data_IF_743399548429
#
_entry.id   IF_743399548429
#
_cell.length_a   1.000
_cell.length_b   1.000
_cell.length_c   1.000
_cell.angle_alpha   90.00
_cell.angle_beta   90.00
_cell.angle_gamma   90.00
#
_symmetry.space_group_name_H-M   'P 1'
#
loop_
_entity.id
_entity.type
_entity.pdbx_description
1 polymer ?
#
# COMPACT_ATOMS: atom_id res chain seq x y z
N UNK A 1 -63.54 11.19 -18.69
CA UNK A 1 -64.74 10.43 -19.29
C UNK A 1 -64.65 9.38 -20.15
N UNK A 2 -64.45 8.11 -19.03
CA UNK A 2 -65.45 7.43 -19.16
C UNK A 2 -65.82 6.17 -20.08
N UNK A 3 -65.07 5.00 -19.82
CA UNK A 3 -65.44 3.42 -20.63
C UNK A 3 -67.10 3.31 -20.58
N UNK A 4 -67.58 2.62 -21.55
CA UNK A 4 -67.66 1.24 -20.86
C UNK A 4 -67.73 -0.03 -21.65
N UNK A 5 -67.21 -1.23 -20.77
CA UNK A 5 -68.03 -3.08 -20.83
C UNK A 5 -68.03 -3.47 -21.88
N UNK A 6 -67.55 -4.77 -21.76
CA UNK A 6 -67.52 -5.31 -21.42
C UNK A 6 -66.85 -6.96 -21.72
N UNK A 7 -66.45 -8.48 -21.27
CA UNK A 7 -66.46 -9.20 -19.89
C UNK A 7 -65.56 -9.87 -19.77
N UNK A 8 -66.10 -11.43 -19.28
CA UNK A 8 -65.51 -12.62 -19.23
C UNK A 8 -66.24 -13.75 -19.10
N UNK A 9 -65.49 -15.01 -19.43
CA UNK A 9 -64.89 -15.35 -17.58
C UNK A 9 -63.89 -16.35 -18.17
N UNK A 10 -63.39 -17.42 -16.90
CA UNK A 10 -62.71 -18.07 -16.88
C UNK A 10 -62.38 -19.70 -17.57
N UNK A 11 -61.50 -20.29 -17.66
CA UNK A 11 -61.31 -21.58 -16.92
C UNK A 11 -60.08 -22.06 -16.58
N UNK A 12 -59.79 -22.74 -15.79
CA UNK A 12 -58.56 -23.26 -14.52
C UNK A 12 -58.11 -24.41 -15.84
N UNK A 13 -56.70 -24.93 -15.55
CA UNK A 13 -56.58 -26.00 -14.72
C UNK A 13 -54.81 -25.88 -14.83
N UNK A 14 -53.99 -26.52 -13.72
CA UNK A 14 -52.61 -27.17 -13.81
C UNK A 14 -53.28 -28.13 -13.08
N UNK A 15 -52.36 -29.57 -13.23
CA UNK A 15 -51.63 -29.97 -12.49
C UNK A 15 -49.68 -30.35 -12.94
N UNK A 16 -49.74 -29.82 -12.37
CA UNK A 16 -48.02 -30.73 -12.16
C UNK A 16 -47.52 -32.07 -12.77
N UNK A 17 -46.59 -31.75 -13.24
CA UNK A 17 -45.50 -33.59 -13.57
C UNK A 17 -44.27 -33.31 -12.67
N UNK A 18 -43.66 -34.37 -12.33
CA UNK A 18 -42.72 -34.81 -11.39
C UNK A 18 -41.50 -35.13 -12.10
N UNK A 19 -40.64 -35.16 -12.41
CA UNK A 19 -38.99 -35.07 -12.60
C UNK A 19 -38.69 -36.26 -11.81
N UNK A 20 -38.99 -37.47 -11.64
CA UNK A 20 -38.44 -38.76 -10.97
C UNK A 20 -37.00 -38.60 -11.10
N UNK A 21 -36.22 -38.91 -10.40
CA UNK A 21 -34.85 -39.56 -10.49
C UNK A 21 -34.66 -41.21 -10.79
N UNK A 22 -34.46 -41.83 -11.48
CA UNK A 22 -33.88 -43.13 -11.24
C UNK A 22 -32.79 -43.53 -10.20
N UNK A 23 -33.30 -44.82 -9.28
CA UNK A 23 -33.03 -45.21 -8.89
C UNK A 23 -31.35 -46.36 -9.23
N UNK A 24 -30.19 -46.55 -8.83
CA UNK A 24 -29.69 -47.54 -9.25
C UNK A 24 -29.83 -49.02 -8.55
N UNK A 25 -29.77 -50.27 -9.06
CA UNK A 25 -30.13 -51.77 -8.22
C UNK A 25 -28.97 -51.59 -8.32
N UNK A 26 -28.94 -52.90 -7.25
CA UNK A 26 -28.07 -53.85 -6.48
C UNK A 26 -28.12 -54.64 -7.19
N UNK A 27 -27.29 -55.69 -7.52
CA UNK A 27 -26.72 -56.64 -7.61
C UNK A 27 -25.26 -56.89 -8.49
N UNK A 28 -24.27 -57.41 -7.95
CA UNK A 28 -23.05 -58.65 -8.24
C UNK A 28 -22.25 -57.90 -9.12
N UNK A 29 -21.50 -57.37 -9.23
CA UNK A 29 -19.91 -57.07 -9.77
C UNK A 29 -18.61 -57.83 -8.84
N UNK A 30 -17.59 -58.48 -9.62
CA UNK A 30 -16.43 -59.18 -8.62
C UNK A 30 -15.75 -58.54 -8.03
N UNK A 31 -15.05 -58.75 -7.02
CA UNK A 31 -14.07 -58.43 -5.85
C UNK A 31 -12.81 -58.32 -7.05
N UNK A 32 -12.04 -57.07 -7.25
CA UNK A 32 -10.88 -56.75 -7.42
C UNK A 32 -10.23 -56.10 -6.24
N UNK A 33 -9.01 -56.95 -5.67
CA UNK A 33 -8.34 -55.77 -4.53
C UNK A 33 -7.35 -55.39 -5.43
N UNK A 34 -7.65 -53.97 -5.61
CA UNK A 34 -6.14 -53.01 -5.48
C UNK A 34 -5.78 -52.79 -4.35
N UNK A 35 -4.69 -52.89 -3.85
CA UNK A 35 -3.50 -52.35 -2.82
C UNK A 35 -3.47 -50.52 -3.06
N UNK A 36 -4.21 -49.82 -2.21
CA UNK A 36 -3.93 -48.45 -2.20
C UNK A 36 -2.55 -48.59 -1.26
N UNK A 37 -1.72 -47.95 -1.90
CA UNK A 37 -0.69 -47.91 -1.66
C UNK A 37 -1.11 -46.52 -0.81
N UNK A 38 -0.96 -46.34 0.85
CA UNK A 38 -0.82 -45.13 1.36
C UNK A 38 0.53 -44.54 1.04
N UNK A 39 0.55 -43.92 -0.03
CA UNK A 39 2.23 -42.55 -0.31
C UNK A 39 1.79 -41.93 0.84
N UNK A 40 3.18 -41.69 1.30
CA UNK A 40 2.65 -40.54 2.78
C UNK A 40 2.84 -39.02 1.76
N UNK A 41 2.20 -38.34 1.78
CA UNK A 41 2.35 -36.97 1.51
C UNK A 41 3.58 -36.58 2.03
N UNK A 42 4.70 -36.21 1.10
CA UNK A 42 5.85 -35.43 1.58
C UNK A 42 5.31 -34.48 1.54
N UNK A 43 4.92 -33.42 2.89
CA UNK A 43 5.14 -32.51 3.35
C UNK A 43 6.24 -31.72 2.57
N UNK A 44 6.15 -31.41 1.74
CA UNK A 44 7.59 -30.94 1.63
C UNK A 44 8.15 -29.49 2.55
N UNK A 45 9.65 -29.67 3.11
CA UNK A 45 10.12 -29.63 4.34
C UNK A 45 9.74 -27.65 3.83
N UNK A 46 9.25 -27.03 4.96
CA UNK A 46 9.33 -25.75 4.74
C UNK A 46 10.38 -25.32 5.03
N UNK A 47 11.75 -24.88 3.74
CA UNK A 47 12.77 -24.42 3.99
C UNK A 47 12.75 -23.93 5.18
N UNK A 48 13.20 -23.66 6.57
CA UNK A 48 13.37 -22.66 7.26
C UNK A 48 14.64 -21.59 6.68
N UNK A 49 14.21 -21.06 6.05
CA UNK A 49 14.86 -19.50 5.71
C UNK A 49 15.28 -19.32 7.27
N UNK A 50 16.63 -19.26 7.97
CA UNK A 50 17.05 -18.48 9.23
C UNK A 50 16.99 -17.21 8.62
N UNK A 51 16.95 -16.31 9.51
CA UNK A 51 17.03 -14.84 9.73
C UNK A 51 18.42 -14.81 9.19
N UNK A 52 19.14 -14.55 8.21
CA UNK A 52 20.13 -14.05 7.38
C UNK A 52 20.66 -12.73 8.50
N UNK A 53 20.95 -12.49 9.13
CA UNK A 53 21.50 -11.00 9.93
C UNK A 53 20.86 -10.33 10.03
N UNK A 54 19.54 -10.84 10.03
CA UNK A 54 18.37 -9.81 10.52
C UNK A 54 17.69 -9.69 12.40
N UNK A 55 17.63 -8.98 12.54
CA UNK A 55 16.94 -8.94 14.71
C UNK A 55 15.96 -8.11 14.46
N UNK A 56 14.86 -8.02 15.33
CA UNK A 56 13.50 -7.87 15.26
C UNK A 56 13.40 -7.54 16.84
N UNK A 57 13.89 -6.40 17.43
CA UNK A 57 14.10 -5.69 18.73
C UNK A 57 12.37 -5.34 19.36
N UNK A 58 12.07 -5.48 20.18
CA UNK A 58 11.15 -4.57 21.00
C UNK A 58 11.83 -3.36 21.43
N UNK A 59 11.23 -2.26 20.79
CA UNK A 59 11.81 -1.21 22.10
C UNK A 59 10.32 -0.57 23.05
N UNK A 60 11.14 0.17 24.03
CA UNK A 60 10.55 0.08 24.87
C UNK A 60 9.42 1.89 24.80
N UNK A 61 8.53 1.34 25.04
CA UNK A 61 7.21 2.59 25.15
C UNK A 61 6.11 2.67 26.41
N UNK A 62 6.29 3.87 26.67
CA UNK A 62 4.95 4.21 28.02
C UNK A 62 3.30 4.21 27.46
N UNK A 63 3.50 3.40 26.49
CA UNK A 63 1.77 3.74 25.88
C UNK A 63 1.74 2.97 24.80
N UNK A 64 0.53 2.21 24.55
CA UNK A 64 0.45 1.28 23.12
C UNK A 64 1.18 2.02 21.75
N UNK A 65 1.69 2.16 20.74
CA UNK A 65 1.59 2.85 19.64
C UNK A 65 0.43 2.81 18.68
N UNK A 66 0.14 3.79 18.28
CA UNK A 66 -1.36 3.97 17.50
C UNK A 66 -0.92 4.64 15.68
N UNK A 67 0.44 5.09 15.71
CA UNK A 67 0.92 5.92 14.51
C UNK A 67 2.14 6.04 14.69
N UNK A 68 2.73 5.57 13.14
CA UNK A 68 4.36 6.37 13.08
C UNK A 68 4.10 7.22 11.84
N UNK A 69 4.89 8.46 12.05
CA UNK A 69 4.58 9.80 10.61
C UNK A 69 6.02 10.15 10.40
N UNK A 70 6.48 9.76 9.29
CA UNK A 70 7.93 10.01 8.56
C UNK A 70 7.45 12.07 8.01
N UNK A 71 8.14 12.58 8.00
CA UNK A 71 8.45 13.97 7.60
C UNK A 71 9.53 14.22 7.02
N UNK A 72 9.68 14.75 5.74
CA UNK A 72 10.84 14.96 5.49
C UNK A 72 11.27 16.41 5.60
N UNK A 73 12.38 16.79 6.45
CA UNK A 73 13.00 18.15 6.75
C UNK A 73 13.79 18.82 5.61
N UNK A 74 13.50 20.07 5.17
CA UNK A 74 14.33 20.85 4.52
C UNK A 74 15.83 20.44 3.99
N UNK A 75 16.27 19.58 3.46
CA UNK A 75 17.31 19.28 3.76
C UNK A 75 17.99 18.90 4.76
N UNK A 76 17.15 18.17 5.57
CA UNK A 76 18.34 17.79 6.96
C UNK A 76 17.84 16.18 6.71
N UNK A 77 17.51 15.77 5.86
CA UNK A 77 16.70 14.10 6.16
C UNK A 77 15.69 13.97 6.57
N UNK A 78 14.92 12.73 6.91
CA UNK A 78 13.65 12.32 7.57
C UNK A 78 13.72 12.61 8.78
N UNK A 79 12.77 13.16 9.35
CA UNK A 79 12.22 12.75 11.50
C UNK A 79 11.17 12.09 11.02
N UNK A 80 11.31 11.13 12.21
CA UNK A 80 10.25 10.31 12.58
C UNK A 80 9.75 10.20 13.83
N UNK A 81 8.18 10.39 14.10
CA UNK A 81 7.54 10.29 15.42
C UNK A 81 6.47 9.21 15.05
N UNK A 82 6.60 8.88 16.63
CA UNK A 82 5.63 7.65 17.12
C UNK A 82 4.99 8.42 17.93
N UNK A 83 3.72 7.95 17.74
CA UNK A 83 2.49 8.24 18.47
C UNK A 83 1.77 7.38 19.72
N UNK A 84 2.17 7.38 20.90
CA UNK A 84 2.18 6.96 22.33
C UNK A 84 1.02 6.91 22.94
N UNK A 85 0.05 6.52 22.74
CA UNK A 85 -1.56 6.95 23.01
C UNK A 85 -1.80 8.46 21.94
N UNK A 86 -2.52 9.30 22.65
CA UNK A 86 -2.48 10.85 22.43
C UNK A 86 -1.38 11.68 22.25
N UNK A 87 0.64 11.45 22.90
CA UNK A 87 1.09 11.60 22.83
C UNK A 87 2.41 11.78 21.74
N UNK A 88 2.50 12.33 21.35
CA UNK A 88 4.19 12.22 19.84
C UNK A 88 5.07 12.27 20.74
N UNK A 89 6.31 11.66 20.09
CA UNK A 89 7.57 11.01 20.46
C UNK A 89 8.67 11.35 18.98
N UNK A 90 9.62 11.78 18.90
CA UNK A 90 10.38 11.96 17.75
C UNK A 90 11.62 11.19 18.47
N UNK A 91 11.85 9.80 17.35
CA UNK A 91 12.77 8.96 17.42
C UNK A 91 14.21 9.23 17.25
N UNK A 92 14.98 9.23 17.75
CA UNK A 92 16.34 10.11 17.36
C UNK A 92 17.38 8.69 18.01
N UNK A 93 18.74 8.18 17.81
CA UNK A 93 19.62 7.98 18.42
C UNK A 93 19.81 8.19 19.75
N UNK A 94 20.50 7.71 20.46
CA UNK A 94 20.55 7.77 21.98
C UNK A 94 22.08 8.84 22.12
N UNK A 95 22.06 9.45 22.73
CA UNK A 95 23.03 10.47 22.79
C UNK A 95 24.32 9.99 24.20
N UNK A 96 24.13 8.37 24.59
CA UNK A 96 24.91 7.71 25.34
C UNK A 96 26.04 7.05 25.02
N UNK A 97 26.45 7.05 23.59
CA UNK A 97 27.25 6.78 22.73
C UNK A 97 26.55 5.11 22.12
N UNK A 98 25.55 4.88 22.61
CA UNK A 98 24.93 3.29 21.89
C UNK A 98 24.71 3.61 20.43
N UNK A 99 24.66 2.70 19.71
CA UNK A 99 23.49 2.90 18.56
C UNK A 99 22.28 2.04 17.82
N UNK A 100 21.79 2.69 19.80
CA UNK A 100 20.60 2.41 19.77
C UNK A 100 19.17 3.44 19.60
N UNK A 101 18.10 3.73 19.69
CA UNK A 101 17.06 4.73 19.56
C UNK A 101 16.13 5.16 21.18
N UNK A 102 16.13 6.33 20.59
CA UNK A 102 15.72 7.24 21.92
C UNK A 102 14.20 7.74 21.51
N UNK A 103 13.54 7.74 22.20
CA UNK A 103 12.18 8.37 22.12
C UNK A 103 12.27 10.22 23.04
N UNK A 104 12.22 11.08 22.80
CA UNK A 104 12.49 11.97 22.94
C UNK A 104 10.91 12.47 22.61
N UNK A 105 10.07 13.74 23.83
CA UNK A 105 8.21 13.37 23.47
C UNK A 105 8.50 15.24 22.42
N UNK A 106 7.83 15.22 21.82
CA UNK A 106 7.85 16.34 20.88
C UNK A 106 6.76 16.30 19.76
N UNK A 107 6.15 17.16 19.32
CA UNK A 107 5.46 16.92 18.56
C UNK A 107 5.96 16.64 17.21
N UNK A 108 4.75 16.28 16.22
CA UNK A 108 5.40 16.15 14.57
C UNK A 108 5.27 17.95 14.20
N UNK A 109 6.23 18.52 13.09
CA UNK A 109 6.01 19.57 12.63
C UNK A 109 4.41 19.57 11.83
N UNK A 110 4.00 20.82 11.91
CA UNK A 110 2.53 21.22 11.83
C UNK A 110 2.42 21.46 10.17
N UNK A 111 1.13 20.06 9.67
CA UNK A 111 1.25 20.26 8.02
C UNK A 111 1.19 21.62 7.41
N UNK A 112 1.51 22.04 6.08
CA UNK A 112 1.39 23.48 5.69
C UNK A 112 -0.58 24.05 5.70
N UNK A 113 -0.32 24.70 5.66
CA UNK A 113 -1.69 25.43 5.90
C UNK A 113 -2.94 25.14 4.51
N UNK A 114 -3.33 24.73 4.23
CA UNK A 114 -4.53 24.15 2.90
C UNK A 114 -5.65 25.20 2.39
N UNK A 115 -5.19 26.36 1.45
CA UNK A 115 -6.19 27.07 1.26
C UNK A 115 -7.72 26.68 1.39
N UNK A 116 -8.51 26.78 1.73
CA UNK A 116 -10.13 26.71 1.61
C UNK A 116 -10.47 27.15 0.52
N UNK A 117 -10.10 27.67 -0.56
CA UNK A 117 -10.53 28.38 -2.02
C UNK A 117 -9.43 27.21 -2.52
N UNK A 118 -8.93 26.46 -2.43
CA UNK A 118 -8.46 25.39 -3.34
C UNK A 118 -8.83 24.19 -2.94
N UNK A 119 -10.58 24.42 -2.42
CA UNK A 119 -11.39 22.46 -2.19
C UNK A 119 -11.17 22.55 -0.90
N UNK A 120 -12.36 21.41 -0.55
CA UNK A 120 -12.24 21.39 0.82
C UNK A 120 -11.08 20.15 0.88
N UNK A 121 -9.87 19.99 1.87
CA UNK A 121 -9.16 18.84 1.82
C UNK A 121 -10.01 17.43 2.13
N UNK A 122 -9.40 16.10 2.03
CA UNK A 122 -9.67 14.65 2.13
C UNK A 122 -9.49 14.76 4.23
N UNK A 123 -10.37 14.47 4.74
CA UNK A 123 -9.82 13.69 6.20
C UNK A 123 -9.41 12.73 5.95
N UNK A 124 -8.23 13.24 6.99
CA UNK A 124 -6.84 12.31 7.41
C UNK A 124 -6.00 11.88 6.60
N UNK A 125 -6.38 12.88 5.20
CA UNK A 125 -5.42 12.60 4.20
C UNK A 125 -4.39 13.24 4.48
N UNK A 126 -2.98 13.39 3.78
CA UNK A 126 -1.80 13.50 4.19
C UNK A 126 -1.45 14.70 2.92
N UNK A 127 -0.67 16.08 3.40
CA UNK A 127 0.34 17.26 2.47
C UNK A 127 1.53 16.36 1.95
N UNK A 128 1.41 16.45 0.90
CA UNK A 128 2.59 16.06 0.22
C UNK A 128 3.37 16.81 0.15
N UNK A 129 5.12 17.05 -0.13
CA UNK A 129 5.79 18.28 0.20
C UNK A 129 7.21 17.83 -0.69
N UNK A 130 7.56 18.43 -1.33
CA UNK A 130 8.90 18.42 -2.75
C UNK A 130 9.62 19.81 -2.54
N UNK A 131 11.31 19.53 -2.06
CA UNK A 131 12.35 20.46 -2.25
C UNK A 131 12.28 20.54 -3.16
N UNK A 132 12.35 19.78 -4.36
CA UNK A 132 12.78 20.10 -5.74
C UNK A 132 11.71 20.18 -6.21
N UNK A 133 11.88 20.16 -8.20
CA UNK A 133 10.90 20.21 -9.13
C UNK A 133 9.83 21.40 -9.26
N UNK A 134 8.92 21.50 -9.64
CA UNK A 134 7.62 22.10 -10.44
C UNK A 134 6.47 22.43 -9.19
N UNK A 135 5.62 21.20 -9.09
CA UNK A 135 5.44 21.23 -7.75
C UNK A 135 5.65 20.91 -6.71
N UNK A 136 5.38 21.73 -5.80
CA UNK A 136 5.85 22.00 -4.18
C UNK A 136 4.72 20.82 -3.13
N UNK A 137 3.56 20.91 -2.92
CA UNK A 137 2.67 20.97 -2.53
C UNK A 137 1.42 20.14 -2.85
N UNK A 138 1.28 18.99 -2.93
CA UNK A 138 -0.06 17.99 -3.00
C UNK A 138 -0.78 17.55 -1.82
N UNK A 139 -2.23 17.91 -2.25
CA UNK A 139 -2.99 16.82 -1.26
C UNK A 139 -4.28 16.90 -1.68
N UNK A 140 -5.39 15.69 -1.27
CA UNK A 140 -6.32 15.41 -1.91
C UNK A 140 -7.60 16.15 -1.50
N UNK A 141 -8.64 16.02 -2.57
CA UNK A 141 -9.89 17.30 -2.63
C UNK A 141 -11.13 16.77 -2.76
N UNK A 142 -12.18 16.90 -2.10
CA UNK A 142 -13.63 16.87 -2.32
C UNK A 142 -13.68 15.59 -1.47
N UNK A 143 -14.06 15.31 -0.67
CA UNK A 143 -14.69 14.37 0.04
C UNK A 143 -15.41 13.49 -0.65
N UNK A 144 -15.93 12.48 -1.10
CA UNK A 144 -17.13 11.87 -1.86
C UNK A 144 -17.42 10.43 -1.19
N UNK A 145 -18.52 9.73 -1.35
CA UNK A 145 -19.38 9.05 -0.82
C UNK A 145 -19.33 8.03 -2.25
N UNK A 146 -19.54 8.53 -3.44
CA UNK A 146 -19.84 7.68 -4.65
C UNK A 146 -18.99 6.61 -4.51
N UNK A 147 -18.24 6.01 -3.72
CA UNK A 147 -17.49 4.78 -3.87
C UNK A 147 -17.04 3.96 -2.39
N UNK A 148 -18.19 3.45 -2.49
CA UNK A 148 -18.16 2.32 -1.10
C UNK A 148 -18.05 1.02 -1.26
N UNK A 149 -16.24 1.27 -1.33
CA UNK A 149 -15.23 -0.16 -0.78
C UNK A 149 -14.58 -0.10 0.91
N UNK A 150 -14.69 1.21 1.22
CA UNK A 150 -14.50 0.99 2.66
C UNK A 150 -12.88 0.91 3.05
N UNK A 151 -11.76 0.49 2.20
CA UNK A 151 -10.95 -0.09 2.42
C UNK A 151 -10.11 0.43 3.57
N UNK A 152 -10.05 1.71 3.25
CA UNK A 152 -9.26 2.62 4.25
C UNK A 152 -10.13 3.13 5.87
N UNK A 153 -11.13 2.12 6.05
CA UNK A 153 -11.26 2.51 7.23
C UNK A 153 -12.81 3.49 7.52
N UNK A 154 -12.81 3.88 6.67
CA UNK A 154 -14.06 4.84 6.42
C UNK A 154 -14.57 4.54 4.94
N UNK A 155 -16.10 4.63 3.95
CA UNK A 155 -16.04 5.19 2.77
C UNK A 155 -16.24 6.50 2.09
N UNK A 156 -15.46 6.97 2.50
CA UNK A 156 -15.12 8.77 2.01
C UNK A 156 -13.86 8.82 1.19
N UNK A 157 -13.98 8.76 0.06
CA UNK A 157 -12.71 9.00 -0.96
C UNK A 157 -12.43 10.53 -1.71
N UNK A 158 -11.78 10.84 -2.39
CA UNK A 158 -11.12 11.89 -3.08
C UNK A 158 -11.79 12.19 -4.27
N UNK A 159 -12.31 13.25 -4.83
CA UNK A 159 -12.88 13.50 -6.35
C UNK A 159 -12.05 13.86 -7.03
N UNK A 160 -10.90 14.63 -6.24
CA UNK A 160 -9.76 15.42 -6.98
C UNK A 160 -8.44 15.35 -6.06
N UNK A 161 -7.13 16.18 -6.26
CA UNK A 161 -6.33 16.07 -5.86
C UNK A 161 -6.06 17.94 -6.03
N UNK A 162 -5.07 18.98 -5.52
CA UNK A 162 -4.54 20.48 -5.83
C UNK A 162 -3.69 20.03 -5.47
N UNK A 163 -2.30 21.14 -6.11
CA UNK A 163 -1.39 21.26 -6.21
C UNK A 163 -1.18 22.86 -5.93
N UNK A 164 0.32 23.10 -5.35
CA UNK A 164 1.02 23.97 -5.39
C UNK A 164 2.05 23.98 -6.47
N UNK A 165 2.41 25.08 -6.89
CA UNK A 165 3.20 25.33 -7.82
C UNK A 165 4.72 25.88 -7.55
N UNK A 166 5.43 25.39 -7.65
CA UNK A 166 7.07 26.57 -7.02
C UNK A 166 6.68 28.24 -7.36
N UNK A 167 6.05 28.34 -7.97
CA UNK A 167 5.56 30.27 -8.13
C UNK A 167 4.53 30.22 -7.39
N UNK A 168 4.60 29.84 -6.48
CA UNK A 168 3.06 29.84 -5.25
C UNK A 168 1.79 29.57 -5.98
N UNK A 169 1.37 29.32 -7.45
CA UNK A 169 -0.14 29.31 -8.32
C UNK A 169 -0.41 27.67 -8.02
N UNK A 170 -1.59 27.56 -7.85
CA UNK A 170 -2.71 25.63 -7.50
C UNK A 170 -3.02 25.70 -8.93
N UNK A 171 -2.66 24.51 -9.28
CA UNK A 171 -3.54 23.89 -10.14
C UNK A 171 -4.34 22.41 -9.44
N UNK A 172 -5.09 22.16 -10.25
CA UNK A 172 -6.77 21.06 -9.52
C UNK A 172 -6.49 20.26 -11.07
N UNK A 173 -6.92 18.59 -10.31
CA UNK A 173 -6.99 18.09 -10.98
C UNK A 173 -8.46 17.41 -10.54
N UNK A 174 -9.78 17.13 -11.11
CA UNK A 174 -10.70 16.61 -11.22
C UNK A 174 -11.37 15.08 -11.49
N UNK A 175 -11.45 14.47 -10.79
CA UNK A 175 -11.97 13.03 -11.39
C UNK A 175 -13.24 13.05 -12.19
N UNK A 176 -13.56 12.32 -13.45
CA UNK A 176 -14.99 12.13 -13.65
C UNK A 176 -15.98 11.24 -12.83
N UNK A 177 -16.88 11.76 -12.81
CA UNK A 177 -17.95 11.11 -11.80
C UNK A 177 -17.62 9.42 -11.87
N UNK A 178 -17.33 8.63 -12.77
CA UNK A 178 -17.15 6.89 -12.91
C UNK A 178 -15.79 6.73 -12.19
N UNK A 179 -15.01 7.06 -11.38
CA UNK A 179 -13.88 7.16 -10.51
C UNK A 179 -13.82 8.04 -9.11
N UNK A 180 -12.82 7.35 -8.15
CA UNK A 180 -11.79 8.57 -7.28
C UNK A 180 -10.76 8.22 -6.86
N UNK A 181 -10.36 8.83 -5.99
CA UNK A 181 -8.85 8.58 -5.48
C UNK A 181 -9.19 7.88 -4.65
N UNK A 182 -8.62 7.30 -4.39
CA UNK A 182 -8.56 5.84 -3.25
C UNK A 182 -7.40 5.53 -2.51
N UNK A 183 -7.27 6.98 -2.01
CA UNK A 183 -5.86 6.91 -1.46
C UNK A 183 -5.82 8.28 -0.28
N UNK A 184 -4.70 8.17 0.58
CA UNK A 184 -4.88 9.40 1.98
C UNK A 184 -3.30 10.00 1.60
N UNK A 185 -2.59 9.51 0.64
CA UNK A 185 -1.26 10.36 0.68
C UNK A 185 -1.00 10.25 -1.39
N UNK A 186 -0.31 11.38 -1.67
CA UNK A 186 -0.44 12.20 -2.34
C UNK A 186 1.29 11.76 -2.69
N UNK A 187 1.84 10.79 -3.56
CA UNK A 187 3.83 10.56 -3.79
C UNK A 187 4.05 11.55 -4.49
N UNK A 188 4.95 12.39 -4.34
CA UNK A 188 5.30 13.59 -4.84
C UNK A 188 7.05 13.29 -5.17
N UNK A 189 7.26 13.25 -6.38
CA UNK A 189 8.85 12.80 -6.95
C UNK A 189 9.07 13.15 -8.67
N UNK A 190 10.36 13.41 -9.14
CA UNK A 190 10.57 13.41 -10.68
C UNK A 190 10.93 11.79 -10.46
N UNK A 191 9.55 11.34 -11.51
CA UNK A 191 9.70 10.15 -12.43
C UNK A 191 10.65 9.93 -13.71
N UNK A 192 10.46 10.77 -14.59
CA UNK A 192 11.10 10.36 -15.38
C UNK A 192 12.52 10.85 -15.67
N UNK A 193 13.23 11.86 -14.95
CA UNK A 193 14.41 12.52 -14.88
C UNK A 193 14.59 13.94 -15.40
N UNK A 194 13.09 14.64 -15.61
CA UNK A 194 13.27 15.83 -16.85
C UNK A 194 13.35 17.21 -15.30
N UNK A 195 13.66 17.01 -14.29
CA UNK A 195 13.60 17.83 -13.58
C UNK A 195 12.10 18.27 -12.70
N UNK A 196 10.90 18.45 -13.45
CA UNK A 196 9.57 18.10 -12.44
C UNK A 196 9.22 17.05 -11.64
N UNK A 197 8.27 17.40 -11.02
CA UNK A 197 7.55 16.32 -10.57
C UNK A 197 6.02 15.93 -10.86
N UNK A 198 6.43 14.45 -10.88
CA UNK A 198 4.90 14.11 -10.66
C UNK A 198 4.10 13.46 -9.55
N UNK A 199 2.93 13.46 -9.22
CA UNK A 199 2.26 12.58 -8.12
C UNK A 199 1.59 11.17 -9.04
N UNK A 200 2.14 10.05 -8.09
CA UNK A 200 1.94 8.67 -8.19
C UNK A 200 0.61 8.84 -6.86
N UNK A 201 -0.63 8.20 -7.75
CA UNK A 201 -1.95 8.12 -6.62
C UNK A 201 -2.87 6.89 -7.19
N UNK A 202 -3.80 6.47 -6.08
CA UNK A 202 -4.81 5.22 -6.11
C UNK A 202 -5.74 5.98 -6.88
N UNK A 203 -5.90 5.53 -8.46
CA UNK A 203 -7.28 5.60 -8.94
C UNK A 203 -8.28 4.85 -9.19
N UNK A 204 -9.40 4.87 -8.12
CA UNK A 204 -10.22 3.15 -8.38
C UNK A 204 -11.85 3.95 -8.96
N UNK A 205 -11.86 3.42 -10.07
CA UNK A 205 -13.24 2.83 -10.91
C UNK A 205 -14.09 2.46 -10.90
N UNK A 206 -15.39 2.91 -10.88
CA UNK A 206 -16.65 2.58 -9.82
C UNK A 206 -16.94 1.19 -10.56
N UNK A 207 -16.66 0.72 -11.91
CA UNK A 207 -16.99 -0.35 -12.21
C UNK A 207 -15.56 -1.26 -12.85
N UNK A 208 -14.33 -0.60 -12.73
CA UNK A 208 -13.32 -1.36 -13.39
C UNK A 208 -12.06 -1.78 -11.99
N UNK A 209 -12.06 -0.92 -11.06
CA UNK A 209 -11.57 -1.03 -9.78
C UNK A 209 -10.02 -0.28 -9.93
N UNK A 210 -8.86 -0.29 -8.85
CA UNK A 210 -8.10 0.42 -9.11
C UNK A 210 -6.83 1.00 -10.43
N UNK A 211 -6.63 1.79 -10.36
CA UNK A 211 -4.65 1.66 -11.04
C UNK A 211 -4.56 2.94 -10.68
N UNK A 212 -3.08 2.71 -10.84
CA UNK A 212 -2.12 3.99 -10.53
C UNK A 212 -2.38 5.38 -11.76
N UNK A 213 -2.30 6.02 -11.17
CA UNK A 213 -2.79 7.25 -12.28
C UNK A 213 -1.44 8.51 -11.49
N UNK A 214 -0.73 8.81 -12.68
CA UNK A 214 0.62 9.36 -12.44
C UNK A 214 -0.58 11.25 -13.44
N UNK A 215 -0.25 11.90 -11.88
CA UNK A 215 -0.39 13.47 -12.97
C UNK A 215 0.76 14.57 -12.65
N UNK A 216 1.03 15.60 -13.55
CA UNK A 216 2.33 16.32 -13.78
C UNK A 216 1.87 17.49 -14.49
N UNK A 217 2.46 18.51 -14.61
CA UNK A 217 2.43 19.87 -15.29
C UNK A 217 2.83 19.77 -17.00
N UNK A 218 1.67 19.57 -17.60
CA UNK A 218 1.73 19.81 -19.01
C UNK A 218 1.03 21.46 -19.45
N UNK A 219 1.03 22.34 -20.60
CA UNK A 219 1.21 23.30 -20.93
C UNK A 219 0.41 24.37 -19.78
N UNK A 220 0.93 24.05 -18.70
CA UNK A 220 0.44 25.22 -17.48
C UNK A 220 -0.52 24.64 -16.62
N UNK A 221 -0.99 23.50 -16.85
CA UNK A 221 -2.04 22.70 -16.25
C UNK A 221 -1.48 21.32 -15.71
N UNK A 222 -2.14 21.06 -14.62
CA UNK A 222 -1.94 19.37 -13.95
C UNK A 222 -3.00 18.37 -14.50
N UNK A 223 -2.22 17.84 -15.39
CA UNK A 223 -2.59 16.40 -16.19
C UNK A 223 -2.32 15.11 -16.05
N UNK A 224 -3.78 14.52 -16.21
CA UNK A 224 -3.27 12.56 -16.26
C UNK A 224 -1.96 12.49 -17.68
N UNK A 225 -0.92 12.00 -17.28
CA UNK A 225 0.21 11.83 -17.51
C UNK A 225 0.22 10.50 -18.32
N UNK A 226 -0.19 8.84 -17.45
CA UNK A 226 -0.74 8.17 -17.39
C UNK A 226 -0.96 7.30 -17.04
N UNK A 227 -1.52 6.22 -17.05
CA UNK A 227 -2.04 5.17 -15.95
C UNK A 227 -1.82 3.42 -16.32
N UNK A 228 -1.76 2.78 -15.29
CA UNK A 228 -1.59 2.10 -15.30
C UNK A 228 -3.46 1.05 -16.13
N UNK A 229 -3.33 0.04 -16.65
CA UNK A 229 -4.63 -0.88 -16.22
C UNK A 229 -5.45 -0.95 -15.72
N UNK A 230 -6.57 -0.38 -15.16
CA UNK A 230 -7.42 -0.59 -14.13
C UNK A 230 -7.66 -2.27 -14.37
N UNK A 231 -7.63 -2.74 -12.82
CA UNK A 231 -7.16 -4.59 -12.29
C UNK A 231 -8.71 -5.09 -12.98
N UNK A 232 -9.73 -4.69 -13.31
CA UNK A 232 -10.53 -5.65 -13.97
C UNK A 232 -12.19 -5.41 -13.01
N UNK A 233 -12.07 -5.06 -12.17
CA UNK A 233 -13.66 -4.83 -11.07
C UNK A 233 -13.48 -3.80 -9.44
N UNK A 234 -14.64 -3.14 -9.58
CA UNK A 234 -14.66 -2.94 -8.60
C UNK A 234 -14.45 -3.68 -7.09
N UNK A 235 -14.09 -2.70 -6.52
CA UNK A 235 -13.33 -3.20 -5.08
C UNK A 235 -12.25 -4.02 -5.12
N UNK A 236 -11.70 -3.81 -6.29
CA UNK A 236 -10.05 -4.39 -6.20
C UNK A 236 -9.48 -3.12 -6.05
N UNK A 237 -8.53 -3.15 -4.94
CA UNK A 237 -7.57 -2.09 -4.60
C UNK A 237 -6.22 -2.68 -4.96
N UNK A 238 -4.83 -1.35 -5.15
CA UNK A 238 -3.67 -1.09 -5.29
C UNK A 238 -3.60 -0.46 -4.35
N UNK A 239 -2.26 -0.77 -3.87
CA UNK A 239 -1.59 -0.06 -2.29
C UNK A 239 -0.23 0.23 -2.94
N UNK A 240 0.22 1.33 -3.24
CA UNK A 240 1.80 2.09 -3.40
C UNK A 240 2.90 1.13 -2.40
N UNK A 241 3.57 0.55 -2.39
CA UNK A 241 4.74 0.60 -1.31
C UNK A 241 5.69 1.02 -1.42
N UNK A 242 6.79 1.51 -2.39
CA UNK A 242 7.86 1.69 -2.44
C UNK A 242 8.06 2.81 -4.01
N UNK A 243 8.58 4.03 -3.62
CA UNK A 243 9.07 4.46 -5.23
C UNK A 243 10.59 5.38 -4.70
N UNK A 244 11.29 4.83 -5.53
CA UNK A 244 12.73 4.90 -5.09
C UNK A 244 13.39 3.89 -6.51
N UNK A 245 14.73 4.43 -6.50
CA UNK A 245 15.62 4.02 -7.75
C UNK A 245 16.06 2.19 -7.51
N UNK A 246 15.72 1.48 -8.08
CA UNK A 246 15.37 0.34 -7.10
C UNK A 246 16.17 -0.63 -8.52
N UNK A 247 16.42 0.02 -9.52
CA UNK A 247 17.88 -0.81 -10.85
C UNK A 247 18.86 0.66 -10.33
N UNK A 248 18.85 1.38 -10.19
CA UNK A 248 20.41 2.21 -9.61
C UNK A 248 20.76 3.20 -10.80
N UNK A 249 19.28 3.28 -11.75
CA UNK A 249 19.68 3.98 -13.19
C UNK A 249 19.37 5.53 -13.09
N UNK A 250 19.23 5.84 -11.29
CA UNK A 250 18.96 7.37 -11.25
C UNK A 250 17.38 7.72 -11.20
N UNK A 251 16.64 7.01 -11.66
CA UNK A 251 15.03 7.17 -11.67
C UNK A 251 13.94 6.48 -10.37
N UNK A 252 13.18 6.36 -9.82
CA UNK A 252 12.57 6.17 -8.96
C UNK A 252 11.67 5.24 -9.97
N UNK A 253 11.53 3.86 -9.73
CA UNK A 253 10.82 2.84 -9.91
C UNK A 253 9.34 2.82 -8.92
N UNK A 254 8.13 2.47 -8.79
CA UNK A 254 6.75 2.53 -8.19
C UNK A 254 6.46 1.30 -8.19
N UNK A 255 7.14 0.93 -7.11
CA UNK A 255 6.33 -0.24 -6.15
C UNK A 255 4.92 -0.44 -5.80
N UNK A 256 4.08 -1.14 -6.27
CA UNK A 256 2.85 -1.29 -5.60
C UNK A 256 2.64 -2.86 -5.35
N UNK A 257 1.56 -3.19 -4.32
CA UNK A 257 0.73 -4.60 -4.01
C UNK A 257 -0.96 -4.52 -4.77
N UNK A 258 -0.46 -5.44 -5.66
CA UNK A 258 -2.16 -5.75 -6.43
C UNK A 258 -2.99 -6.66 -5.16
N UNK A 259 -4.14 -6.27 -4.83
CA UNK A 259 -5.30 -6.68 -4.04
C UNK A 259 -4.25 -6.91 -2.39
N UNK A 260 -3.72 -6.32 -2.21
CA UNK A 260 -2.96 -6.95 -0.83
C UNK A 260 -3.74 -7.89 0.44
N UNK A 261 -5.14 -7.68 0.27
CA UNK A 261 -5.75 -8.69 1.29
C UNK A 261 -6.26 -10.15 0.57
N UNK A 262 -6.02 -10.12 -0.60
CA UNK A 262 -6.46 -11.47 -1.38
C UNK A 262 -5.22 -12.04 -1.93
N UNK A 263 -3.72 -12.87 -1.30
CA UNK A 263 -2.87 -13.30 -2.04
C UNK A 263 -1.82 -12.37 -2.14
N UNK A 264 -2.41 -11.17 -2.77
CA UNK A 264 -1.44 -9.92 -2.82
C UNK A 264 0.01 -10.25 -4.20
N UNK A 265 0.17 -9.42 -4.81
CA UNK A 265 1.12 -9.59 -5.82
C UNK A 265 2.13 -8.05 -5.65
N UNK A 266 3.00 -8.08 -5.85
CA UNK A 266 4.08 -7.10 -5.53
C UNK A 266 4.52 -6.66 -6.99
N UNK A 267 4.00 -5.38 -7.58
CA UNK A 267 4.38 -5.05 -8.94
C UNK A 267 5.68 -4.01 -8.84
N UNK A 268 6.24 -3.87 -9.70
CA UNK A 268 7.63 -2.87 -10.24
C UNK A 268 6.94 -2.51 -11.45
N UNK A 269 7.14 -0.89 -11.30
CA UNK A 269 6.31 -0.19 -12.62
C UNK A 269 7.58 0.59 -12.97
N UNK A 270 7.61 1.45 -14.38
CA UNK A 270 8.43 2.48 -14.70
C UNK A 270 7.83 3.55 -15.20
N UNK A 271 7.67 4.53 -15.47
CA UNK A 271 7.38 5.53 -16.16
C UNK A 271 8.37 6.33 -17.00
N UNK A 272 7.81 6.58 -18.17
CA UNK A 272 9.34 7.09 -18.99
C UNK A 272 8.91 8.53 -19.79
N UNK A 273 7.86 9.31 -19.29
CA UNK A 273 7.35 10.67 -19.44
C UNK A 273 6.05 10.16 -20.51
N UNK A 274 5.85 8.99 -20.77
CA UNK A 274 4.88 9.23 -21.74
C UNK A 274 3.95 7.67 -21.23
N UNK A 275 4.50 6.60 -20.58
CA UNK A 275 3.73 5.85 -20.17
C UNK A 275 4.40 4.65 -19.35
N UNK A 276 3.39 3.81 -18.06
CA UNK A 276 3.58 3.06 -17.35
C UNK A 276 3.93 1.79 -18.15
N UNK A 277 5.01 1.03 -17.23
CA UNK A 277 5.58 -0.60 -18.20
C UNK A 277 6.13 -1.06 -16.52
N UNK A 278 5.10 -2.24 -16.74
CA UNK A 278 5.65 -3.35 -15.73
C UNK A 278 6.78 -3.78 -15.86
N UNK A 279 8.22 -3.56 -14.78
CA UNK A 279 9.60 -3.99 -15.20
C UNK A 279 9.48 -5.95 -14.67
N UNK A 280 8.94 -6.04 -12.92
CA UNK A 280 8.99 -7.06 -12.64
C UNK A 280 7.71 -7.16 -11.59
N UNK A 281 7.37 -8.39 -11.19
CA UNK A 281 6.00 -9.01 -10.02
C UNK A 281 6.43 -10.02 -9.47
N UNK A 282 6.25 -10.45 -8.49
CA UNK A 282 6.13 -11.38 -7.20
C UNK A 282 4.64 -11.71 -6.51
N UNK A 283 4.60 -12.90 -6.37
CA UNK A 283 3.41 -13.36 -5.16
C UNK A 283 3.53 -13.30 -3.76
N UNK A 284 2.66 -12.81 -3.16
CA UNK A 284 2.59 -13.58 -1.88
C UNK A 284 3.03 -12.19 -0.58
N UNK A 285 2.69 -11.52 -0.68
CA UNK A 285 3.21 -10.28 0.19
C UNK A 285 1.79 -9.15 0.42
N UNK A 286 2.06 -8.77 1.56
CA UNK A 286 0.76 -7.68 2.15
C UNK A 286 0.91 -6.55 2.63
N UNK A 287 1.03 -5.21 1.67
CA UNK A 287 1.28 -4.36 2.32
C UNK A 287 0.27 -3.46 2.98
N UNK A 288 -1.00 -4.21 3.28
CA UNK A 288 -2.10 -3.09 3.51
C UNK A 288 -2.91 -4.68 4.56
N UNK A 289 -3.89 -3.50 5.66
CA UNK A 289 -4.35 -4.23 6.41
C UNK A 289 -6.03 -3.82 5.97
N UNK A 290 -7.51 -4.66 5.99
CA UNK A 290 -8.66 -3.74 5.59
C UNK A 290 -8.94 -2.75 6.78
N UNK A 291 -9.57 -1.97 6.29
CA UNK A 291 -9.46 -0.62 7.47
C UNK A 291 -8.72 0.14 8.06
N UNK A 292 -7.78 0.07 7.52
CA UNK A 292 -6.26 0.91 8.44
C UNK A 292 -5.82 1.89 7.66
N UNK A 293 -5.92 3.27 8.08
CA UNK A 293 -5.35 4.33 7.97
C UNK A 293 -3.69 4.62 7.54
N UNK A 294 -3.33 3.14 7.49
CA UNK A 294 -1.52 3.11 7.32
C UNK A 294 -1.22 2.44 6.17
N UNK A 295 -0.95 3.29 5.29
CA UNK A 295 -0.67 2.50 3.89
C UNK A 295 0.70 2.42 3.02
N UNK A 296 1.83 2.31 4.10
CA UNK A 296 2.89 2.24 4.31
C UNK A 296 3.88 1.34 5.20
N UNK A 297 2.90 0.20 4.61
CA UNK A 297 3.44 -0.94 5.52
C UNK A 297 4.83 -1.92 4.41
N UNK A 298 5.42 -0.50 3.98
CA UNK A 298 6.88 -1.12 3.47
C UNK A 298 8.03 0.00 3.71
N UNK A 299 9.39 -0.64 3.06
CA UNK A 299 10.58 0.41 3.40
C UNK A 299 11.70 -0.08 2.44
N UNK A 300 12.43 1.35 1.58
CA UNK A 300 13.76 0.92 0.74
C UNK A 300 14.93 1.13 1.82
N UNK A 301 15.85 0.50 1.54
CA UNK A 301 17.19 0.31 2.54
C UNK A 301 18.35 0.43 0.93
N UNK A 302 18.97 0.77 1.18
CA UNK A 302 20.25 0.87 0.17
C UNK A 302 21.47 0.55 1.11
N UNK A 303 22.33 -0.34 0.27
CA UNK A 303 24.00 -1.13 0.90
C UNK A 303 24.47 -1.05 -0.68
N UNK A 304 25.26 -0.62 -0.85
CA UNK A 304 26.76 -1.00 -2.10
C UNK A 304 26.05 -0.86 -3.45
N UNK A 305 25.05 0.26 -3.63
CA UNK A 305 24.64 0.74 -4.86
C UNK A 305 23.43 -0.24 -4.84
N UNK A 306 23.05 -1.41 -4.47
CA UNK A 306 21.75 -2.23 -4.54
C UNK A 306 20.39 -1.93 -3.13
N UNK A 307 19.70 -1.71 -3.57
CA UNK A 307 18.19 -1.26 -3.11
C UNK A 307 17.62 -2.37 -3.00
N UNK A 308 16.55 -2.69 -1.48
CA UNK A 308 16.27 -3.68 -0.95
C UNK A 308 15.07 -3.59 -0.65
N UNK A 309 13.95 -4.22 -1.21
CA UNK A 309 12.86 -3.97 -0.30
C UNK A 309 12.21 -4.56 0.90
N UNK A 310 11.83 -3.90 1.94
CA UNK A 310 11.19 -4.73 2.96
C UNK A 310 9.85 -4.89 3.76
N UNK A 311 9.07 -5.67 3.30
CA UNK A 311 7.56 -5.80 3.07
C UNK A 311 6.85 -6.84 4.01
N UNK A 312 6.10 -7.31 4.55
CA UNK A 312 5.47 -7.97 5.09
C UNK A 312 5.32 -9.67 3.81
N UNK A 313 4.83 -10.71 4.43
CA UNK A 313 4.37 -12.07 3.62
C UNK A 313 3.04 -11.40 3.14
N UNK A 314 2.63 -12.16 2.34
CA UNK A 314 0.94 -12.18 2.54
C UNK A 314 -0.21 -12.57 3.74
N UNK A 315 0.42 -13.06 4.64
CA UNK A 315 -0.37 -13.84 5.97
C UNK A 315 0.07 -12.46 6.93
N UNK A 316 1.03 -11.39 7.17
CA UNK A 316 1.72 -10.23 7.85
C UNK A 316 2.61 -11.07 8.69
N UNK A 317 2.66 -12.34 8.66
CA UNK A 317 3.49 -13.31 10.08
C UNK A 317 5.49 -12.98 9.54
N UNK A 318 5.72 -12.27 8.92
CA UNK A 318 7.01 -12.18 8.80
C UNK A 318 6.92 -10.99 7.91
N UNK A 319 8.28 -10.53 8.30
CA UNK A 319 9.04 -9.57 7.30
C UNK A 319 9.81 -10.00 6.16
N UNK A 320 9.83 -9.73 4.69
CA UNK A 320 10.71 -10.40 3.70
C UNK A 320 12.00 -9.11 3.53
N UNK A 321 13.37 -9.52 3.17
CA UNK A 321 13.66 -8.50 2.91
C UNK A 321 14.26 -9.25 1.14
N UNK A 322 13.76 -8.55 0.63
CA UNK A 322 13.86 -8.43 -1.44
C UNK A 322 14.86 -7.73 -1.88
N UNK A 323 15.43 -8.61 -2.89
CA UNK A 323 16.86 -7.57 -3.67
C UNK A 323 15.51 -6.66 -4.92
N UNK A 324 15.88 -5.63 -4.90
CA UNK A 324 14.81 -4.28 -5.43
C UNK A 324 14.82 -4.73 -6.44
N UNK A 325 16.05 -5.01 -7.79
CA UNK A 325 16.00 -5.57 -9.16
C UNK A 325 15.09 -7.04 -9.55
N UNK A 326 15.64 -8.09 -8.95
CA UNK A 326 14.67 -9.19 -9.12
C UNK A 326 13.98 -9.35 -8.13
N UNK A 327 13.50 -9.11 -7.39
CA UNK A 327 12.12 -9.70 -6.08
C UNK A 327 12.66 -10.73 -5.46
N UNK A 328 14.05 -11.25 -5.78
CA UNK A 328 14.05 -12.70 -4.80
C UNK A 328 14.01 -12.50 -3.71
N UNK A 329 13.90 -13.05 -2.61
CA UNK A 329 13.57 -12.75 -0.87
C UNK A 329 15.21 -13.16 -0.67
N UNK A 330 15.71 -12.56 0.00
CA UNK A 330 17.17 -12.64 0.70
C UNK A 330 17.94 -12.74 2.13
N UNK A 331 16.04 -12.83 2.60
CA UNK A 331 15.83 -12.70 4.18
C UNK A 331 14.31 -12.37 4.65
N UNK A 332 14.59 -12.99 5.80
CA UNK A 332 13.13 -12.86 6.60
C UNK A 332 13.43 -13.47 8.10
N UNK A 333 12.26 -12.40 8.80
CA UNK A 333 12.52 -12.26 9.72
C UNK A 333 11.09 -12.51 10.58
N UNK A 334 10.35 -13.37 11.58
CA UNK A 334 9.05 -13.46 11.77
C UNK A 334 8.52 -12.55 12.67
N UNK A 335 7.35 -11.86 12.38
CA UNK A 335 6.61 -10.97 13.18
C UNK A 335 5.75 -11.64 14.38
N UNK A 336 5.96 -11.24 15.78
CA UNK A 336 5.10 -11.10 16.97
C UNK A 336 3.60 -11.10 16.57
N UNK A 337 2.89 -10.18 15.97
CA UNK A 337 1.82 -9.91 15.92
C UNK A 337 1.47 -8.53 14.17
N UNK A 338 0.97 -8.71 13.43
CA UNK A 338 0.71 -8.12 12.53
C UNK A 338 1.37 -6.31 12.60
N UNK A 339 1.50 -5.92 11.64
CA UNK A 339 2.08 -4.52 11.47
C UNK A 339 0.62 -3.80 11.30
N UNK A 340 0.73 -2.85 11.81
CA UNK A 340 -0.44 -1.27 12.22
C UNK A 340 0.18 -0.11 11.90
N UNK A 341 1.10 0.32 11.72
CA UNK A 341 1.28 1.29 11.06
C UNK A 341 2.35 1.49 10.06
N UNK A 342 2.56 2.51 9.32
CA UNK A 342 3.48 3.00 8.61
C UNK A 342 4.85 2.37 8.77
N UNK A 343 5.90 2.21 8.00
CA UNK A 343 7.33 1.65 8.33
C UNK A 343 7.87 3.11 8.01
N UNK A 344 8.75 3.05 9.00
CA UNK A 344 9.91 4.80 9.58
C UNK A 344 11.40 4.01 9.04
N UNK A 345 11.58 4.32 8.43
CA UNK A 345 13.38 4.18 7.98
C UNK A 345 14.12 5.53 8.93
N UNK A 346 15.05 4.64 10.12
CA UNK A 346 16.29 5.79 10.66
C UNK A 346 17.26 5.66 9.99
N UNK A 347 17.72 6.39 9.47
CA UNK A 347 19.70 6.59 9.14
C UNK A 347 20.34 7.06 10.09
N UNK A 348 20.61 6.35 10.72
CA UNK A 348 22.08 7.27 12.60
C UNK A 348 23.06 7.92 11.47
N UNK A 349 23.70 9.03 12.06
CA UNK A 349 25.38 9.58 11.36
C UNK A 349 25.74 8.63 11.02
N UNK A 350 26.11 7.86 11.86
CA UNK A 350 26.99 6.45 11.55
C UNK A 350 26.73 5.64 10.93
N UNK A 351 25.48 6.03 9.83
CA UNK A 351 25.32 5.36 8.64
C UNK A 351 24.08 3.95 8.78
N UNK A 352 24.08 3.81 9.65
CA UNK A 352 23.13 2.56 10.52
C UNK A 352 22.01 2.81 10.20
N UNK A 353 21.30 1.96 9.70
CA UNK A 353 19.85 1.64 8.98
C UNK A 353 18.83 0.83 10.13
N UNK A 354 17.38 1.55 10.29
CA UNK A 354 16.95 1.23 11.18
C UNK A 354 15.84 0.83 10.94
N UNK A 355 14.51 -0.06 10.77
CA UNK A 355 12.91 -0.06 9.83
C UNK A 355 12.53 0.19 11.52
N UNK A 356 11.40 1.32 11.47
CA UNK A 356 10.57 1.04 12.88
C UNK A 356 9.41 0.54 12.50
N UNK A 357 8.12 -0.45 12.82
CA UNK A 357 7.02 -0.63 13.04
C UNK A 357 6.50 -0.59 13.82
N UNK A 358 5.27 -0.31 14.11
CA UNK A 358 4.36 -0.61 15.48
C UNK A 358 3.24 -2.13 15.07
N UNK A 359 3.44 -3.21 15.91
CA UNK A 359 2.60 -4.21 15.91
C UNK A 359 1.06 -4.32 16.37
N UNK A 360 0.45 -5.24 16.20
CA UNK A 360 -1.17 -4.99 16.84
C UNK A 360 -1.32 -5.68 17.81
N UNK A 361 0.08 -5.95 18.63
CA UNK A 361 0.23 -5.98 20.41
C UNK A 361 0.39 -4.91 21.26
N UNK A 362 0.76 -3.56 20.25
CA UNK A 362 0.94 -2.62 20.38
C UNK A 362 2.00 -2.33 20.36
N UNK A 363 3.20 -2.81 20.43
CA UNK A 363 4.29 -2.11 20.70
C UNK A 363 5.08 -2.12 19.32
N UNK A 364 6.13 -1.14 20.07
CA UNK A 364 7.21 -0.52 18.99
C UNK A 364 8.25 -1.73 18.59
N UNK A 365 8.47 -2.00 17.52
CA UNK A 365 9.77 -2.54 17.01
C UNK A 365 10.76 -1.76 16.23
N UNK A 366 11.76 -2.43 16.62
CA UNK A 366 13.12 -1.68 15.31
C UNK A 366 13.47 -3.21 14.75
N UNK A 367 13.48 -3.55 13.20
CA UNK A 367 14.03 -3.93 12.39
C UNK A 367 15.80 -3.24 11.83
N UNK A 368 16.35 -4.38 12.64
CA UNK A 368 17.73 -4.32 12.03
C UNK A 368 18.64 -5.79 11.43
N UNK A 369 19.91 -5.34 10.90
CA UNK A 369 20.50 -6.25 10.45
C UNK A 369 22.15 -6.52 10.90
N UNK A 370 22.35 -6.59 12.26
CA UNK A 370 23.31 -6.63 13.27
C UNK A 370 24.90 -6.71 12.32
N UNK A 371 25.04 -8.35 11.30
CA UNK A 371 26.31 -8.50 10.43
C UNK A 371 26.00 -7.28 8.95
N UNK A 372 25.56 -6.92 8.96
CA UNK A 372 25.65 -5.61 7.86
C UNK A 372 25.42 -6.09 6.15
N UNK A 373 25.20 -7.60 6.17
CA UNK A 373 25.43 -7.94 5.08
C UNK A 373 24.19 -7.66 4.22
N UNK A 374 22.63 -7.56 4.28
CA UNK A 374 21.55 -6.89 3.68
C UNK A 374 21.58 -5.69 3.67
N UNK A 375 21.54 -4.54 4.75
CA UNK A 375 21.83 -3.38 5.18
C UNK A 375 22.53 -3.05 6.52
N UNK A 376 22.80 -1.77 6.19
CA UNK A 376 23.93 -1.11 7.05
C UNK A 376 23.44 -0.92 8.64
#
# INVERSE_FOLDING_TARGET
MASPFAENPDQQHSPQSAFSRPKPSLKHFRQLYLSVLCLPFLMSPAIAMNSKGLSLQKLHTQQPVKELLVQSNDGKGQSVYVRQGTNWHRAIGCDDGSNDLCLIKAPPQASPSLPASQGKALRDGQVATARDGDIRVAWLTGPTSRYQHGVLGDAIEAEGVAVQLKNGQYRHFKLPKDSVFEDLVPRLTDLDGDGRNELVLVRSYLGAGAAIAILGIRDNELRLLAETPAIGRANRWLNPSVLADLSGNGRPEIGLVRTPHIGGQLQIWRFDGKKLTQSNKANGFSNHSIGSRALGLSSVVVKNNASRIIIPDAKQSALLVLDGKTLNILGRVSLPSRPTTDFALIRQPTGKQQILLGLSDGHLYSLTNPNGDLFD
#
